data_IF_189060305113
#
_entry.id   IF_189060305113
#
_cell.length_a   1.000
_cell.length_b   1.000
_cell.length_c   1.000
_cell.angle_alpha   90.00
_cell.angle_beta   90.00
_cell.angle_gamma   90.00
#
_symmetry.space_group_name_H-M   'P 1'
#
loop_
_entity.id
_entity.type
_entity.pdbx_description
1 polymer ?
#
# COMPACT_ATOMS: atom_id res chain seq x y z
N UNK A 1 3.66 14.03 9.10
CA UNK A 1 3.24 13.11 7.95
C UNK A 1 4.12 13.19 7.11
N UNK A 2 3.79 12.32 6.43
CA UNK A 2 4.29 11.82 4.70
C UNK A 2 4.41 13.22 4.03
N UNK A 3 2.96 13.66 3.94
CA UNK A 3 2.96 15.36 2.84
C UNK A 3 4.03 16.12 3.10
N UNK A 4 4.79 16.09 4.48
CA UNK A 4 5.80 17.10 4.40
C UNK A 4 7.17 16.79 3.82
N UNK A 5 7.37 15.49 3.74
CA UNK A 5 8.66 14.80 3.12
C UNK A 5 8.45 14.98 1.35
N UNK A 6 7.03 15.16 0.57
CA UNK A 6 7.16 15.46 -0.60
C UNK A 6 7.49 16.90 -1.20
N UNK A 7 8.12 17.34 -0.17
CA UNK A 7 8.82 18.85 -1.09
C UNK A 7 10.60 18.63 -1.11
N UNK A 8 10.73 17.40 -0.73
CA UNK A 8 12.27 17.02 -1.14
C UNK A 8 12.65 16.60 -2.44
N UNK A 9 13.63 16.50 -2.95
CA UNK A 9 14.10 16.14 -4.10
C UNK A 9 14.10 14.67 -4.43
N UNK A 10 14.18 13.60 -3.61
CA UNK A 10 13.92 12.23 -3.53
C UNK A 10 13.71 12.00 -2.26
N UNK A 11 12.55 11.20 -1.86
CA UNK A 11 12.07 10.68 -1.09
C UNK A 11 12.10 9.24 -1.24
N UNK A 12 12.63 8.83 -0.25
CA UNK A 12 13.37 7.51 0.04
C UNK A 12 12.85 6.74 1.10
N UNK A 13 12.02 5.66 0.55
CA UNK A 13 11.21 4.83 1.60
C UNK A 13 11.28 2.89 1.62
N UNK A 14 11.30 2.34 2.84
CA UNK A 14 11.09 0.86 2.62
C UNK A 14 9.78 0.88 2.59
N UNK A 15 9.97 -0.88 2.45
CA UNK A 15 8.13 -1.30 2.78
C UNK A 15 8.40 -3.23 4.02
N UNK A 16 7.81 -3.07 4.96
CA UNK A 16 8.09 -4.71 5.13
C UNK A 16 6.52 -5.16 5.36
N UNK A 17 7.35 -6.46 5.50
CA UNK A 17 6.04 -7.70 5.98
C UNK A 17 5.93 -7.59 6.82
N UNK A 18 4.84 -7.85 7.78
CA UNK A 18 4.42 -8.44 8.89
C UNK A 18 4.86 -9.86 9.26
N UNK A 19 5.61 -10.44 9.82
CA UNK A 19 6.02 -12.60 10.14
C UNK A 19 4.52 -12.97 10.20
N UNK A 20 4.97 -14.44 9.44
CA UNK A 20 3.81 -15.29 9.36
C UNK A 20 3.58 -15.92 10.95
N UNK A 21 4.46 -16.03 11.32
CA UNK A 21 4.63 -16.62 13.12
C UNK A 21 4.47 -15.38 13.77
N UNK A 22 3.78 -15.46 15.09
CA UNK A 22 3.60 -14.75 16.30
C UNK A 22 5.50 -14.26 16.72
N UNK A 23 5.71 -15.62 17.13
CA UNK A 23 7.43 -15.87 17.98
C UNK A 23 7.92 -15.17 16.85
N UNK A 24 8.53 -14.35 15.62
CA UNK A 24 9.07 -14.20 14.50
C UNK A 24 8.93 -12.31 15.18
N UNK A 25 7.80 -11.74 15.96
CA UNK A 25 7.65 -10.47 15.76
C UNK A 25 9.14 -9.99 16.12
N UNK A 26 9.88 -10.33 16.99
CA UNK A 26 11.46 -9.67 17.24
C UNK A 26 12.45 -9.52 16.40
N UNK A 27 12.36 -10.92 15.36
CA UNK A 27 13.22 -10.22 14.20
C UNK A 27 12.65 -9.46 13.20
N UNK A 28 11.40 -8.92 13.13
CA UNK A 28 10.63 -7.76 12.06
C UNK A 28 11.67 -6.48 13.06
N UNK A 29 11.39 -6.26 14.39
CA UNK A 29 12.17 -4.84 15.04
C UNK A 29 13.55 -4.70 14.76
N UNK A 30 14.05 -5.84 14.77
CA UNK A 30 15.45 -5.88 14.74
C UNK A 30 16.15 -5.89 13.18
N UNK A 31 15.09 -6.06 12.27
CA UNK A 31 14.84 -5.46 10.58
C UNK A 31 15.07 -4.15 11.00
N UNK A 32 13.89 -3.54 11.32
CA UNK A 32 13.59 -2.18 11.37
C UNK A 32 15.07 -1.33 12.15
N UNK A 33 14.95 -1.88 13.30
CA UNK A 33 16.26 -1.42 13.69
C UNK A 33 17.84 -1.17 12.75
N UNK A 34 17.74 -2.05 12.15
CA UNK A 34 18.82 -1.28 11.09
C UNK A 34 18.20 -0.78 9.72
N UNK A 35 17.19 -0.98 9.31
CA UNK A 35 16.38 0.09 8.19
C UNK A 35 16.44 1.77 8.62
N UNK A 36 16.33 1.89 10.00
CA UNK A 36 16.39 2.87 10.43
C UNK A 36 17.56 3.72 10.28
N UNK A 37 18.88 3.03 10.28
CA UNK A 37 20.01 3.45 9.99
C UNK A 37 20.34 4.05 8.97
N UNK A 38 19.38 3.69 7.54
CA UNK A 38 18.94 4.40 6.25
C UNK A 38 18.70 5.81 6.08
N UNK A 39 17.97 6.04 7.09
CA UNK A 39 17.19 7.20 7.20
C UNK A 39 15.68 7.24 5.95
N UNK A 40 15.29 5.98 6.20
CA UNK A 40 14.02 5.86 5.22
C UNK A 40 13.25 7.64 5.28
N UNK A 41 12.53 8.03 4.47
CA UNK A 41 11.45 9.16 4.95
C UNK A 41 10.38 8.62 5.83
N UNK A 42 10.10 7.66 5.15
CA UNK A 42 8.87 6.51 5.69
C UNK A 42 9.26 5.34 5.42
N UNK A 43 8.33 4.35 6.18
CA UNK A 43 8.74 2.80 5.74
C UNK A 43 6.78 2.73 5.99
N UNK A 44 6.38 1.57 5.06
CA UNK A 44 5.14 1.08 5.10
C UNK A 44 5.12 -0.27 5.65
N UNK A 45 4.02 -1.16 5.98
CA UNK A 45 3.83 -2.02 6.32
C UNK A 45 2.60 -2.76 6.37
N UNK A 46 2.81 -3.79 5.53
CA UNK A 46 2.29 -4.49 4.39
C UNK A 46 0.57 -5.14 5.32
N UNK A 47 -0.29 -5.37 4.89
CA UNK A 47 -1.42 -5.95 5.06
C UNK A 47 -1.08 -7.63 5.13
N UNK A 48 -1.67 -8.52 6.05
CA UNK A 48 -1.67 -9.91 5.66
C UNK A 48 -2.84 -10.12 5.18
N UNK A 49 -2.60 -11.07 4.47
CA UNK A 49 -3.75 -11.74 3.45
C UNK A 49 -4.97 -12.30 4.27
N UNK A 50 -6.44 -11.63 4.03
CA UNK A 50 -7.22 -12.04 4.36
C UNK A 50 -7.39 -11.89 6.08
N UNK A 51 -7.05 -10.39 6.09
CA UNK A 51 -7.67 -9.43 7.41
C UNK A 51 -6.67 -9.82 8.78
N UNK A 52 -6.57 -11.71 8.74
CA UNK A 52 -5.63 -12.55 10.05
C UNK A 52 -4.91 -11.24 10.77
N UNK A 53 -3.79 -10.23 9.91
CA UNK A 53 -2.64 -9.44 10.49
C UNK A 53 -3.19 -8.07 10.46
N UNK A 54 -4.36 -7.66 10.75
CA UNK A 54 -4.86 -5.93 11.56
C UNK A 54 -4.12 -5.47 12.34
N UNK A 55 -3.93 -6.49 13.48
CA UNK A 55 -3.30 -6.01 14.82
C UNK A 55 -1.67 -6.13 14.83
N UNK A 56 -1.02 -6.94 13.81
CA UNK A 56 -0.09 -7.08 13.63
C UNK A 56 1.02 -5.90 12.92
N UNK A 57 0.03 -5.59 11.85
CA UNK A 57 0.32 -4.25 11.09
C UNK A 57 0.24 -2.82 11.80
N UNK A 58 -0.76 -2.84 12.58
CA UNK A 58 -1.14 -1.88 13.69
C UNK A 58 0.30 -1.80 14.75
N UNK A 59 0.39 -2.80 15.07
CA UNK A 59 2.14 -2.52 16.11
C UNK A 59 2.96 -2.75 15.56
N UNK A 60 2.72 -3.31 14.26
CA UNK A 60 4.23 -2.97 13.72
C UNK A 60 4.88 -1.13 13.11
N UNK A 61 3.70 -0.61 13.01
CA UNK A 61 3.45 1.00 12.21
C UNK A 61 3.50 1.37 13.36
N UNK A 62 3.18 1.36 14.25
CA UNK A 62 3.54 1.82 16.16
C UNK A 62 4.60 1.99 16.09
N UNK A 63 5.32 0.40 16.10
CA UNK A 63 7.07 0.76 16.67
C UNK A 63 7.90 1.69 15.54
N UNK A 64 7.64 1.34 14.52
CA UNK A 64 8.65 2.41 13.63
C UNK A 64 8.01 3.93 13.46
N UNK A 65 6.54 3.90 13.73
CA UNK A 65 6.17 5.75 14.21
C UNK A 65 7.02 5.59 15.62
N UNK A 66 6.75 5.24 16.91
CA UNK A 66 7.32 5.83 18.18
C UNK A 66 8.85 5.03 18.63
N UNK A 67 9.28 4.25 18.05
CA UNK A 67 10.57 3.54 18.42
C UNK A 67 11.56 3.91 17.26
N UNK A 68 11.52 3.84 16.14
CA UNK A 68 12.29 4.25 15.06
C UNK A 68 12.53 5.74 14.65
N UNK A 69 10.90 6.22 15.29
CA UNK A 69 10.74 7.63 15.07
C UNK A 69 10.84 7.74 13.22
N UNK A 70 10.48 7.09 12.58
CA UNK A 70 10.19 7.20 11.22
C UNK A 70 8.43 7.37 10.91
N UNK A 71 8.34 7.79 9.70
CA UNK A 71 7.00 8.02 9.42
C UNK A 71 6.59 6.76 9.23
N UNK A 72 4.93 6.41 9.81
CA UNK A 72 5.03 5.18 9.24
C UNK A 72 3.49 4.88 8.57
N UNK A 73 3.46 3.78 7.56
CA UNK A 73 2.29 3.95 6.57
C UNK A 73 1.94 2.84 6.77
N UNK A 74 0.58 2.53 7.62
CA UNK A 74 0.33 1.30 7.36
C UNK A 74 -0.84 1.24 6.03
N UNK A 75 -0.89 0.12 5.98
CA UNK A 75 -1.03 -1.03 4.80
C UNK A 75 -2.89 -0.65 4.97
N UNK A 76 -3.88 -0.75 4.24
CA UNK A 76 -5.58 -1.17 4.59
C UNK A 76 -6.13 -1.77 3.63
N UNK A 77 -6.39 -3.10 3.60
CA UNK A 77 -7.62 -3.55 2.64
C UNK A 77 -9.10 -3.90 2.70
N UNK A 78 -9.63 -3.73 1.55
CA UNK A 78 -10.97 -4.00 1.87
C UNK A 78 -11.45 -5.04 1.67
N UNK A 79 -10.80 -5.98 1.37
CA UNK A 79 -11.03 -7.35 2.37
C UNK A 79 -11.09 -7.67 3.26
N UNK A 80 -11.86 -8.42 3.78
CA UNK A 80 -11.91 -8.97 5.55
C UNK A 80 -12.40 -7.93 6.39
N UNK A 81 -12.82 -6.54 5.82
CA UNK A 81 -13.28 -5.47 6.84
C UNK A 81 -14.61 -5.17 6.43
N UNK A 82 -14.85 -5.00 7.26
CA UNK A 82 -16.49 -3.72 7.30
C UNK A 82 -16.63 -2.82 8.09
N UNK A 83 -17.08 -2.20 8.23
CA UNK A 83 -17.43 -0.52 8.81
C UNK A 83 -16.28 -0.23 10.20
N UNK A 84 -16.99 -1.49 10.81
CA UNK A 84 -17.19 -1.56 12.48
C UNK A 84 -15.92 -2.17 12.49
N UNK A 85 -14.75 -3.21 12.05
CA UNK A 85 -13.25 -3.13 12.11
C UNK A 85 -12.92 -1.81 11.44
N UNK A 86 -13.13 -1.42 10.43
CA UNK A 86 -12.59 -0.17 10.13
C UNK A 86 -12.27 0.95 10.95
N UNK A 87 -13.29 1.23 11.93
CA UNK A 87 -13.31 1.75 12.67
C UNK A 87 -12.66 1.62 13.56
N UNK A 88 -12.54 0.93 14.31
CA UNK A 88 -11.44 0.26 15.38
C UNK A 88 -9.74 -0.08 14.94
N UNK A 89 -9.41 -0.04 13.53
CA UNK A 89 -8.39 -0.11 13.15
C UNK A 89 -7.54 1.52 13.27
N UNK A 90 -8.89 2.21 12.50
CA UNK A 90 -8.44 3.60 12.13
C UNK A 90 -8.26 4.21 13.77
N UNK A 91 -9.48 4.17 14.61
CA UNK A 91 -9.04 4.48 16.30
C UNK A 91 -7.69 4.33 17.09
N UNK A 92 -7.90 2.48 16.66
CA UNK A 92 -6.21 2.37 17.22
C UNK A 92 -4.79 2.72 16.13
N UNK A 93 -4.73 3.04 15.19
CA UNK A 93 -4.08 3.48 14.36
C UNK A 93 -3.56 4.95 14.86
N UNK A 94 -4.77 5.69 14.94
CA UNK A 94 -4.64 7.33 15.42
C UNK A 94 -4.62 7.28 16.75
N UNK A 95 -4.85 6.36 18.18
CA UNK A 95 -3.73 6.47 19.28
C UNK A 95 -2.47 5.96 19.06
N UNK A 96 -2.37 5.18 18.36
CA UNK A 96 -0.94 4.95 18.26
C UNK A 96 0.27 6.24 17.29
N UNK A 97 -0.87 7.27 16.84
CA UNK A 97 0.26 8.28 16.67
C UNK A 97 0.20 7.79 14.58
N UNK A 98 -0.05 6.81 14.56
CA UNK A 98 -0.08 6.54 12.81
C UNK A 98 -0.74 7.20 12.14
N UNK A 99 -0.28 7.98 11.43
CA UNK A 99 -1.61 8.96 10.31
C UNK A 99 -1.49 8.61 8.86
N UNK A 100 -0.65 7.71 8.16
CA UNK A 100 -0.86 7.54 7.18
C UNK A 100 -1.03 6.25 6.63
N UNK A 101 -1.86 5.90 5.51
CA UNK A 101 -2.53 4.61 5.52
C UNK A 101 -2.38 4.62 3.55
N UNK A 102 -2.09 3.39 3.40
CA UNK A 102 -2.62 2.64 1.99
C UNK A 102 -3.43 1.88 1.94
N UNK A 103 -4.40 2.71 0.95
CA UNK A 103 -5.91 2.20 1.15
C UNK A 103 -5.73 1.29 0.11
N UNK A 104 -6.12 -0.26 -0.10
CA UNK A 104 -5.79 -0.93 -0.99
C UNK A 104 -7.23 -2.20 -0.94
N UNK A 105 -7.40 -2.21 -2.24
CA UNK A 105 -8.54 -3.71 -2.26
C UNK A 105 -8.32 -4.54 -1.74
N UNK A 106 -7.24 -5.23 -1.67
CA UNK A 106 -6.82 -6.41 -0.95
C UNK A 106 -6.84 -7.53 -2.34
N UNK A 107 -6.10 -8.99 -1.90
CA UNK A 107 -6.25 -9.71 -3.04
C UNK A 107 -7.28 -10.85 -2.18
N UNK A 108 -7.83 -11.48 -2.93
CA UNK A 108 -8.95 -12.64 -2.20
C UNK A 108 -7.57 -14.01 -1.74
N UNK A 109 -7.81 -14.27 -0.24
CA UNK A 109 -7.44 -15.41 0.60
C UNK A 109 -7.84 -16.35 -0.23
N UNK A 110 -7.17 -17.20 -0.54
CA UNK A 110 -7.04 -18.72 -0.62
C UNK A 110 -8.20 -19.30 0.17
N UNK A 111 -8.74 -19.06 1.09
CA UNK A 111 -9.12 -19.73 1.89
C UNK A 111 -10.93 -18.95 1.87
N UNK A 112 -11.01 -18.51 1.44
CA UNK A 112 -12.47 -17.34 0.80
C UNK A 112 -12.91 -18.14 -0.47
N UNK A 113 -14.03 -18.84 -0.66
CA UNK A 113 -14.85 -19.30 -1.56
C UNK A 113 -14.83 -17.46 -2.41
N UNK A 114 -15.43 -17.53 -3.75
CA UNK A 114 -15.63 -16.83 -4.63
C UNK A 114 -16.82 -15.94 -4.58
N UNK A 115 -18.03 -16.91 -4.21
CA UNK A 115 -18.94 -15.91 -3.76
C UNK A 115 -19.16 -14.58 -2.18
N UNK A 116 -18.16 -15.46 -0.88
CA UNK A 116 -17.65 -14.37 -0.30
C UNK A 116 -17.03 -13.56 -0.78
N UNK A 117 -16.34 -13.94 -1.50
CA UNK A 117 -15.36 -12.81 -2.41
C UNK A 117 -16.19 -11.00 -2.49
N UNK A 118 -17.79 -12.01 -3.77
CA UNK A 118 -18.32 -11.08 -4.27
C UNK A 118 -19.20 -10.35 -3.43
N UNK A 119 -19.85 -10.67 -2.28
CA UNK A 119 -20.50 -10.35 -1.31
C UNK A 119 -19.64 -9.68 -0.18
N UNK A 120 -18.42 -9.34 0.01
CA UNK A 120 -18.16 -8.95 0.96
C UNK A 120 -18.40 -7.18 1.10
N UNK A 121 -17.91 -6.73 2.35
CA UNK A 121 -18.89 -5.24 2.33
C UNK A 121 -18.05 -4.66 1.28
N UNK A 122 -16.85 -4.26 1.59
CA UNK A 122 -15.92 -3.06 0.86
C UNK A 122 -15.69 -3.63 -0.55
N UNK A 123 -16.12 -3.41 -1.48
CA UNK A 123 -15.30 -4.40 -2.36
C UNK A 123 -14.31 -3.26 -3.58
N UNK A 124 -14.11 -2.36 -3.32
CA UNK A 124 -12.72 -1.41 -3.72
C UNK A 124 -12.36 -0.73 -2.59
N UNK A 125 -10.95 -0.24 -3.10
CA UNK A 125 -10.86 0.85 -2.41
C UNK A 125 -11.05 2.23 -2.46
N UNK A 126 -11.73 2.28 -3.08
CA UNK A 126 -12.62 3.67 -3.46
C UNK A 126 -13.76 3.60 -2.62
N UNK A 127 -14.29 2.72 -2.23
CA UNK A 127 -15.25 2.41 -0.61
C UNK A 127 -14.18 2.57 0.81
N UNK A 128 -13.10 2.44 0.42
CA UNK A 128 -12.67 2.38 1.33
C UNK A 128 -12.19 3.85 1.93
N UNK A 129 -11.64 4.44 0.73
CA UNK A 129 -11.36 6.02 0.98
C UNK A 129 -12.02 7.16 1.40
N UNK A 130 -13.06 7.06 1.19
CA UNK A 130 -14.60 7.81 1.99
C UNK A 130 -14.39 7.99 3.54
N UNK A 131 -14.73 6.20 3.48
CA UNK A 131 -14.94 6.07 5.14
C UNK A 131 -13.53 6.48 5.95
N UNK A 132 -12.68 6.43 5.24
CA UNK A 132 -11.18 6.53 6.05
C UNK A 132 -11.31 8.00 6.47
N UNK A 133 -11.60 8.93 5.66
CA UNK A 133 -11.81 10.63 5.48
C UNK A 133 -12.62 10.92 6.69
N UNK A 134 -13.69 9.90 7.05
CA UNK A 134 -15.15 10.14 7.85
C UNK A 134 -14.45 10.21 9.31
N UNK A 135 -13.31 9.03 9.41
CA UNK A 135 -13.08 8.46 10.65
C UNK A 135 -11.45 9.72 11.41
N UNK A 136 -11.39 10.46 10.38
CA UNK A 136 -9.70 10.99 10.35
C UNK A 136 -9.18 11.93 9.70
N UNK A 137 -8.33 12.57 10.07
CA UNK A 137 -7.74 13.35 8.96
C UNK A 137 -6.32 12.72 8.73
N UNK A 138 -6.39 11.43 7.99
CA UNK A 138 -5.47 10.72 7.39
C UNK A 138 -4.74 11.35 6.16
N UNK A 139 -3.32 11.29 6.06
CA UNK A 139 -2.43 11.02 4.71
C UNK A 139 -2.94 9.45 3.69
N UNK A 140 -3.63 9.59 2.78
CA UNK A 140 -3.80 8.57 2.15
C UNK A 140 -3.37 8.36 1.08
N UNK A 141 -2.62 6.96 0.87
CA UNK A 141 -2.34 6.92 -0.27
C UNK A 141 -2.80 5.73 -1.34
N UNK A 142 -2.87 5.69 -2.64
CA UNK A 142 -3.05 4.49 -3.07
C UNK A 142 -2.51 3.86 -4.55
N UNK A 143 -2.56 2.56 -4.34
CA UNK A 143 -1.65 2.02 -5.66
C UNK A 143 -1.96 2.01 -7.00
N UNK A 144 -1.19 2.18 -7.66
CA UNK A 144 -1.20 2.54 -9.11
C UNK A 144 -0.66 1.14 -10.16
N UNK A 145 -0.57 0.99 -11.05
CA UNK A 145 0.21 -0.17 -12.07
C UNK A 145 0.60 0.30 -13.87
N UNK A 146 1.97 1.07 -13.15
CA UNK A 146 2.77 1.08 -14.93
C UNK A 146 2.48 0.53 -15.80
N UNK A 147 2.09 -0.59 -15.51
CA UNK A 147 2.12 -1.40 -16.97
C UNK A 147 0.21 -1.45 -17.12
N UNK A 148 -0.52 -2.59 -16.40
CA UNK A 148 -2.03 -2.56 -16.38
C UNK A 148 -2.42 -3.28 -15.18
N UNK A 149 -3.18 -2.76 -14.49
CA UNK A 149 -3.85 -3.98 -13.44
C UNK A 149 -4.36 -5.35 -13.98
N UNK A 150 -3.61 -6.44 -13.33
CA UNK A 150 -4.11 -7.54 -13.75
C UNK A 150 -6.46 -7.87 -14.24
N UNK A 151 -6.81 -6.98 -13.65
CA UNK A 151 -8.38 -7.59 -14.27
C UNK A 151 -8.83 -5.89 -14.46
N UNK A 152 -8.15 -5.28 -14.88
CA UNK A 152 -8.34 -4.18 -15.95
C UNK A 152 -8.26 -4.77 -17.02
N UNK A 153 -8.78 -4.32 -18.35
CA UNK A 153 -9.45 -4.77 -19.91
C UNK A 153 -7.76 -3.93 -19.95
N UNK A 154 -7.73 -2.87 -20.37
CA UNK A 154 -6.22 -1.86 -20.76
C UNK A 154 -5.71 -0.99 -19.82
N UNK A 155 -5.18 -0.36 -19.90
CA UNK A 155 -4.43 1.28 -19.67
C UNK A 155 -5.33 2.29 -18.95
N UNK A 156 -6.16 2.11 -20.31
CA UNK A 156 -7.01 3.53 -20.09
C UNK A 156 -7.64 3.15 -19.17
N UNK A 157 -8.95 2.01 -19.15
CA UNK A 157 -9.58 1.34 -18.02
C UNK A 157 -9.24 1.62 -16.66
N UNK A 158 -7.52 1.10 -16.49
CA UNK A 158 -6.94 1.16 -15.55
C UNK A 158 -6.43 2.64 -14.63
N UNK A 159 -6.58 3.69 -15.88
CA UNK A 159 -6.53 5.36 -15.06
C UNK A 159 -7.57 6.00 -15.08
N UNK A 160 -8.60 5.60 -15.54
CA UNK A 160 -9.80 5.80 -15.37
C UNK A 160 -10.48 5.46 -13.86
N UNK A 161 -10.35 4.26 -13.26
CA UNK A 161 -10.34 3.96 -11.77
C UNK A 161 -9.46 4.17 -10.95
N UNK A 162 -7.67 4.97 -11.42
CA UNK A 162 -7.04 5.42 -10.79
C UNK A 162 -7.40 6.92 -10.66
N UNK A 163 -8.09 7.47 -11.48
CA UNK A 163 -8.91 8.62 -11.62
C UNK A 163 -9.59 9.30 -10.52
N UNK A 164 -10.63 8.05 -10.45
CA UNK A 164 -11.61 7.54 -9.19
C UNK A 164 -11.13 8.16 -8.25
N UNK A 165 -9.96 7.60 -7.77
CA UNK A 165 -9.70 6.98 -6.40
C UNK A 165 -8.97 8.40 -6.32
N UNK A 166 -8.41 9.07 -6.87
CA UNK A 166 -7.68 10.41 -6.60
C UNK A 166 -9.10 11.41 -6.08
N UNK A 167 -9.66 11.45 -6.99
CA UNK A 167 -10.70 12.25 -6.83
C UNK A 167 -11.58 12.02 -5.80
N UNK A 168 -11.32 10.79 -5.23
CA UNK A 168 -12.25 10.71 -3.81
C UNK A 168 -11.01 11.59 -2.49
N UNK A 169 -9.78 12.11 -3.04
CA UNK A 169 -8.49 12.56 -1.97
C UNK A 169 -7.65 11.79 -1.74
N UNK A 170 -7.11 11.10 -2.35
CA UNK A 170 -5.58 10.66 -2.40
C UNK A 170 -4.89 11.69 -2.77
N UNK A 171 -3.26 11.48 -1.54
CA UNK A 171 -2.37 12.62 -1.29
C UNK A 171 -1.25 11.88 -1.97
N UNK A 172 -1.18 10.73 -2.23
CA UNK A 172 0.31 10.65 -3.41
C UNK A 172 -0.37 8.66 -3.99
N UNK A 173 0.45 8.58 -5.07
CA UNK A 173 0.00 7.19 -5.70
C UNK A 173 1.63 6.42 -5.00
N UNK A 174 1.48 4.77 -4.89
CA UNK A 174 2.60 3.72 -4.92
C UNK A 174 2.40 2.91 -6.09
N UNK A 175 3.34 2.85 -6.64
CA UNK A 175 3.30 2.09 -7.93
C UNK A 175 3.99 0.83 -7.74
N UNK A 176 2.77 -0.57 -8.37
CA UNK A 176 3.23 -1.50 -8.21
C UNK A 176 5.14 -2.00 -8.90
N UNK A 177 5.45 -2.93 -8.18
CA UNK A 177 6.81 -2.64 -8.93
C UNK A 177 6.72 -3.45 -10.67
N UNK A 178 7.92 -2.31 -11.47
CA UNK A 178 8.00 -2.56 -12.46
C UNK A 178 9.61 -2.94 -12.56
N UNK A 179 10.04 -3.72 -14.18
CA UNK A 179 11.42 -3.82 -14.18
C UNK A 179 11.65 -2.90 -15.90
N UNK A 180 11.13 -2.04 -16.51
CA UNK A 180 11.05 -1.61 -17.64
C UNK A 180 10.63 0.01 -17.25
N UNK A 181 11.45 0.69 -17.55
CA UNK A 181 11.01 2.00 -16.81
C UNK A 181 10.47 3.05 -18.18
N UNK A 182 10.44 2.50 -19.09
CA UNK A 182 9.75 2.78 -20.24
C UNK A 182 8.44 2.82 -20.11
N UNK A 183 7.98 1.97 -19.29
CA UNK A 183 6.53 1.58 -18.60
C UNK A 183 6.39 2.59 -17.72
N UNK A 184 7.32 2.89 -16.97
CA UNK A 184 6.95 3.73 -15.75
C UNK A 184 6.39 5.22 -16.67
N UNK A 185 7.87 5.49 -17.62
CA UNK A 185 7.84 7.11 -17.88
C UNK A 185 6.09 6.95 -19.06
N UNK A 186 6.45 5.97 -20.29
CA UNK A 186 4.65 5.89 -20.30
C UNK A 186 3.33 6.06 -19.47
N UNK A 187 3.74 5.63 -17.71
CA UNK A 187 2.93 5.55 -17.52
C UNK A 187 2.49 6.77 -16.77
N UNK A 188 3.60 7.51 -16.37
CA UNK A 188 3.52 9.32 -16.43
C UNK A 188 3.11 9.90 -16.83
N UNK A 189 2.88 9.61 -18.40
CA UNK A 189 2.93 10.67 -19.48
C UNK A 189 1.15 10.68 -19.47
N UNK A 190 0.75 9.38 -19.21
CA UNK A 190 -0.67 9.38 -18.79
C UNK A 190 -1.66 9.63 -18.45
N UNK A 191 -0.97 9.82 -16.81
CA UNK A 191 -1.21 10.36 -15.51
C UNK A 191 -1.51 11.66 -15.82
N UNK A 192 -0.45 12.45 -16.47
CA UNK A 192 -0.36 14.27 -16.72
C UNK A 192 -1.71 14.39 -17.78
N UNK A 193 -1.71 13.31 -18.52
CA UNK A 193 -2.78 13.84 -19.63
C UNK A 193 -4.42 13.35 -18.80
N UNK A 194 -4.45 12.23 -17.59
CA UNK A 194 -5.47 11.82 -17.22
C UNK A 194 -5.79 13.34 -16.23
N UNK A 195 -4.86 14.18 -16.31
CA UNK A 195 -5.18 15.09 -14.78
C UNK A 195 -5.05 14.51 -13.72
N UNK A 196 -3.86 13.87 -13.28
CA UNK A 196 -3.30 13.28 -12.38
C UNK A 196 -2.41 13.49 -11.84
N UNK A 197 -2.09 14.67 -10.92
CA UNK A 197 -0.67 15.39 -10.44
C UNK A 197 -0.41 15.27 -8.73
N UNK A 198 -0.48 14.32 -8.50
CA UNK A 198 -0.53 13.73 -6.79
C UNK A 198 0.84 13.38 -7.18
N UNK A 199 1.62 13.26 -6.03
CA UNK A 199 3.09 12.11 -6.18
C UNK A 199 3.29 11.03 -6.54
N UNK A 200 4.24 10.30 -7.11
CA UNK A 200 4.05 9.03 -7.63
C UNK A 200 5.49 8.85 -6.89
N UNK A 201 5.32 8.02 -6.20
CA UNK A 201 6.47 6.81 -5.48
C UNK A 201 6.52 5.39 -6.58
N UNK A 202 7.87 5.78 -6.85
CA UNK A 202 8.23 4.49 -7.53
C UNK A 202 8.88 2.97 -6.61
N UNK A 203 7.48 1.90 -6.80
CA UNK A 203 7.67 0.96 -6.47
C UNK A 203 8.86 -0.17 -7.02
N UNK A 204 10.20 -0.26 -6.05
CA UNK A 204 11.13 -1.25 -6.44
C UNK A 204 11.58 -2.85 -5.83
N UNK A 205 11.63 -3.26 -5.83
CA UNK A 205 11.76 -4.85 -5.45
C UNK A 205 13.11 -5.44 -5.95
N UNK A 206 14.29 -5.48 -5.03
CA UNK A 206 15.37 -6.19 -5.20
C UNK A 206 15.39 -7.11 -5.45
N UNK A 207 15.76 -7.89 -6.40
CA UNK A 207 15.38 -9.84 -6.99
C UNK A 207 16.72 -10.21 -6.18
N UNK A 208 17.42 -10.94 -5.64
CA UNK A 208 18.16 -11.60 -4.88
C UNK A 208 18.58 -12.93 -5.41
N UNK A 209 17.17 -13.70 -5.81
CA UNK A 209 17.41 -14.74 -6.54
C UNK A 209 16.31 -15.32 -7.50
N UNK A 210 16.40 -16.12 -8.57
CA UNK A 210 15.87 -16.21 -9.43
C UNK A 210 14.44 -17.08 -9.25
N UNK A 211 14.16 -17.76 -8.11
CA UNK A 211 12.73 -18.22 -7.96
C UNK A 211 12.37 -17.01 -7.42
N UNK A 212 12.50 -15.76 -6.91
CA UNK A 212 11.56 -14.55 -6.29
C UNK A 212 10.83 -14.13 -7.99
N UNK A 213 11.76 -13.98 -8.94
CA UNK A 213 11.24 -13.28 -9.74
C UNK A 213 9.70 -13.91 -10.30
N UNK A 214 9.78 -15.21 -10.59
CA UNK A 214 8.16 -15.70 -11.10
C UNK A 214 7.39 -16.09 -9.84
N UNK A 215 7.61 -15.81 -8.90
CA UNK A 215 6.52 -15.82 -7.96
C UNK A 215 5.81 -13.79 -7.96
N UNK A 216 6.79 -13.28 -8.09
CA UNK A 216 6.79 -12.00 -7.73
C UNK A 216 6.41 -11.05 -9.42
N UNK A 217 6.55 -11.59 -10.56
CA UNK A 217 5.45 -11.39 -11.62
C UNK A 217 4.09 -11.87 -11.79
N UNK A 218 3.99 -13.55 -11.26
CA UNK A 218 2.57 -13.97 -11.14
C UNK A 218 1.85 -12.79 -10.28
N UNK A 219 2.17 -12.62 -9.16
CA UNK A 219 1.59 -11.22 -8.38
C UNK A 219 1.32 -10.30 -9.06
N UNK A 220 2.43 -9.95 -9.57
CA UNK A 220 2.26 -8.22 -9.92
C UNK A 220 1.70 -7.71 -11.20
N UNK A 221 1.52 -8.61 -12.30
CA UNK A 221 1.18 -8.83 -13.51
C UNK A 221 2.34 -7.73 -14.26
N UNK A 222 3.55 -7.46 -13.55
CA UNK A 222 4.81 -7.25 -14.31
C UNK A 222 5.25 -7.90 -15.30
N UNK A 223 5.96 -7.55 -16.42
CA UNK A 223 6.95 -7.73 -17.70
C UNK A 223 7.72 -7.91 -17.00
N UNK A 224 8.76 -8.72 -17.41
CA UNK A 224 10.62 -8.74 -17.38
C UNK A 224 10.77 -8.51 -18.89
N UNK A 225 11.79 -8.19 -19.07
CA UNK A 225 12.70 -7.69 -19.92
C UNK A 225 13.73 -8.75 -20.39
#
# INVERSE_FOLDING_TARGET
MIQEKEHKSVVFSCEVFPPKRDDDIYQIYKTLDEIKTLKPDFISVTYGAGGSNSKKTATIAAYIQNICEVEALAHMTAVGMDEASLRALLFELKKKGVENILALRGDKPRTMSQEEFDQRYFKYATDLIPEIKKNGDFFIAGACYPEVHPESKNQEEDIQHLKQKVDLGLNCLITQMFFDNNAFYSFMDKLEKAGIDIPVHAGIMPVTAAKQLGTSVTLSGSSVP
#
